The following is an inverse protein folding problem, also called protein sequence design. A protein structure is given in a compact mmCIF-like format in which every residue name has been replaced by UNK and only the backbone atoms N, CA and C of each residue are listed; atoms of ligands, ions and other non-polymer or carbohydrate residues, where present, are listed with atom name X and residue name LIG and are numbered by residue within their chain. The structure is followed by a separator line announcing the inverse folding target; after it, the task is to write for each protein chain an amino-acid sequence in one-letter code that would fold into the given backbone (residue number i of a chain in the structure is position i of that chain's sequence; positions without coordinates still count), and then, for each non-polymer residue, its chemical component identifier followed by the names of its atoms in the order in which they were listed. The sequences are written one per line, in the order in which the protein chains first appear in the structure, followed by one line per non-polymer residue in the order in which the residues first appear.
data_IF_539879446185
#
_entry.id   IF_539879446185
#
_cell.length_a   1.000
_cell.length_b   1.000
_cell.length_c   1.000
_cell.angle_alpha   90.00
_cell.angle_beta   90.00
_cell.angle_gamma   90.00
#
_symmetry.space_group_name_H-M   'P 1'
#
loop_
_entity.id
_entity.type
_entity.pdbx_description
1 polymer ?
#
# COMPACT_ATOMS: atom_id res chain seq x y z
N UNK A 1 23.36 -1.02 18.42
CA UNK A 1 24.11 -1.36 16.74
C UNK A 1 23.20 0.38 16.80
N UNK A 2 23.97 0.86 16.06
CA UNK A 2 23.45 2.50 15.87
C UNK A 2 22.76 2.76 14.41
N UNK A 3 21.35 2.51 14.29
CA UNK A 3 20.66 3.21 13.07
C UNK A 3 21.39 4.08 12.46
N UNK A 4 21.77 4.13 11.54
CA UNK A 4 22.19 4.84 10.66
C UNK A 4 21.27 6.13 9.96
N UNK A 5 21.57 7.42 9.99
CA UNK A 5 20.55 8.32 9.73
C UNK A 5 19.51 7.81 8.70
N UNK A 6 20.18 7.30 7.76
CA UNK A 6 19.39 6.51 6.61
C UNK A 6 18.33 6.09 6.90
N UNK A 7 18.69 5.21 7.17
CA UNK A 7 17.80 3.59 8.36
C UNK A 7 16.59 4.53 8.98
N UNK A 8 17.00 5.67 9.85
CA UNK A 8 15.89 6.46 10.41
C UNK A 8 15.13 7.17 9.85
N UNK A 9 15.76 8.16 8.37
CA UNK A 9 14.65 8.48 7.58
C UNK A 9 13.70 7.64 7.00
N UNK A 10 14.19 6.34 6.53
CA UNK A 10 13.26 5.27 5.88
C UNK A 10 12.35 5.08 6.88
N UNK A 11 12.70 4.50 8.06
CA UNK A 11 11.50 4.08 8.75
C UNK A 11 10.61 5.53 9.55
N UNK A 12 10.78 6.70 9.22
CA UNK A 12 10.19 7.89 9.69
C UNK A 12 8.33 7.93 9.75
N UNK A 13 7.68 8.16 10.96
CA UNK A 13 6.02 7.83 10.51
C UNK A 13 5.56 6.35 10.53
N UNK A 14 6.60 4.91 10.41
CA UNK A 14 5.91 3.83 10.20
C UNK A 14 4.80 3.59 11.28
N UNK A 15 4.17 2.49 10.77
CA UNK A 15 2.50 2.60 11.54
C UNK A 15 1.63 3.20 12.13
N UNK A 16 2.32 5.07 12.21
CA UNK A 16 1.59 5.84 12.28
C UNK A 16 0.63 6.53 11.49
N UNK A 17 0.43 6.14 10.45
CA UNK A 17 -0.42 6.40 9.13
C UNK A 17 -1.32 5.50 8.69
N UNK A 18 -1.80 5.76 7.92
CA UNK A 18 -3.04 4.86 7.53
C UNK A 18 -4.36 4.94 7.34
N UNK A 19 -5.25 3.94 7.81
CA UNK A 19 -6.60 3.73 7.49
C UNK A 19 -7.04 2.76 8.09
N UNK A 20 -8.44 2.64 8.64
CA UNK A 20 -8.92 1.28 9.29
C UNK A 20 -8.57 0.03 8.44
N UNK A 21 -7.94 -0.19 7.20
CA UNK A 21 -8.06 -1.25 5.97
C UNK A 21 -6.28 -1.58 6.27
N UNK A 22 -5.59 -0.53 6.11
CA UNK A 22 -3.88 -0.77 5.54
C UNK A 22 -3.44 0.53 6.35
N UNK A 23 -1.96 -0.13 7.27
CA UNK A 23 -1.33 1.41 7.80
C UNK A 23 -0.10 1.53 6.36
N UNK A 24 -0.32 2.71 5.96
CA UNK A 24 0.82 3.28 5.21
C UNK A 24 0.94 4.61 5.15
N UNK A 25 2.11 4.86 4.44
CA UNK A 25 2.53 6.31 4.60
C UNK A 25 2.51 7.17 3.05
N UNK A 26 1.36 6.71 2.40
CA UNK A 26 1.22 7.40 1.19
C UNK A 26 -0.79 7.17 0.85
N UNK A 27 -1.04 8.04 0.14
CA UNK A 27 -2.49 7.80 -0.65
C UNK A 27 -2.63 7.53 -1.85
N UNK A 28 -3.76 7.03 -2.71
CA UNK A 28 -3.66 7.32 -3.66
C UNK A 28 -4.39 8.39 -4.68
N UNK A 29 -4.01 8.46 -5.82
CA UNK A 29 -4.61 8.85 -6.50
C UNK A 29 -5.92 7.76 -7.55
N UNK A 30 -7.14 8.03 -7.44
CA UNK A 30 -7.94 7.28 -7.71
C UNK A 30 -7.88 7.68 -9.05
N UNK A 31 -7.45 6.20 -10.30
CA UNK A 31 -7.64 6.70 -11.81
C UNK A 31 -9.19 6.99 -12.51
N UNK A 32 -10.17 6.59 -11.36
CA UNK A 32 -11.49 6.56 -11.72
C UNK A 32 -11.96 8.12 -11.79
N UNK A 33 -11.50 8.88 -10.95
CA UNK A 33 -12.63 9.81 -10.37
C UNK A 33 -11.22 11.06 -9.91
N UNK A 34 -9.83 10.64 -10.37
CA UNK A 34 -8.85 11.89 -9.81
C UNK A 34 -9.09 12.21 -8.23
N UNK A 35 -9.52 11.90 -7.34
CA UNK A 35 -9.77 11.91 -5.89
C UNK A 35 -8.30 11.46 -5.50
N UNK A 36 -8.44 12.01 -3.95
CA UNK A 36 -7.00 11.35 -3.25
C UNK A 36 -7.84 10.51 -2.02
N UNK A 37 -7.43 9.16 -1.77
CA UNK A 37 -7.96 8.09 -0.89
C UNK A 37 -6.59 7.93 -0.40
N UNK A 38 -7.21 7.12 1.11
CA UNK A 38 -6.06 6.65 1.99
C UNK A 38 -5.74 5.38 1.28
N UNK A 39 -6.82 4.32 0.70
CA UNK A 39 -6.87 3.09 0.17
C UNK A 39 -8.09 3.02 -1.04
N UNK A 40 -8.00 1.98 -1.43
CA UNK A 40 -9.00 1.55 -2.39
C UNK A 40 -10.50 1.41 -1.50
N UNK A 41 -10.37 0.84 -0.31
CA UNK A 41 -11.53 0.39 0.48
C UNK A 41 -12.16 1.77 0.74
N UNK A 42 -11.38 2.63 1.36
CA UNK A 42 -11.84 3.83 1.74
C UNK A 42 -12.49 4.55 0.36
N UNK A 43 -12.01 4.68 -0.63
CA UNK A 43 -12.76 4.97 -1.73
C UNK A 43 -13.79 4.27 -2.43
N UNK A 44 -13.93 3.04 -2.18
CA UNK A 44 -15.47 2.50 -2.49
C UNK A 44 -16.42 2.64 -1.28
N UNK A 45 -15.79 2.88 0.30
CA UNK A 45 -16.92 3.33 1.06
C UNK A 45 -17.44 4.65 1.03
N UNK A 46 -16.56 5.69 0.48
CA UNK A 46 -16.94 6.78 0.26
C UNK A 46 -17.95 7.04 -1.11
N UNK A 47 -17.58 6.59 -1.93
CA UNK A 47 -18.74 6.56 -3.50
C UNK A 47 -20.04 6.38 -3.75
N UNK A 48 -21.10 7.25 -3.81
CA UNK A 48 -22.09 7.02 -3.83
C UNK A 48 -22.66 6.59 -5.34
N UNK A 49 -21.56 6.36 -5.98
CA UNK A 49 -21.98 6.22 -8.01
C UNK A 49 -21.62 5.01 -7.71
N UNK A 50 -20.91 3.97 -7.40
CA UNK A 50 -20.37 2.23 -7.96
C UNK A 50 -19.42 2.48 -8.52
N UNK A 51 -18.88 3.53 -8.59
CA UNK A 51 -17.44 3.40 -9.60
C UNK A 51 -16.01 2.37 -8.08
N UNK A 52 -15.36 1.61 -8.81
CA UNK A 52 -14.63 1.08 -7.83
C UNK A 52 -12.86 1.29 -8.57
N UNK A 53 -11.83 1.94 -7.74
CA UNK A 53 -10.77 1.52 -8.14
C UNK A 53 -9.98 0.43 -8.84
N UNK A 54 -9.47 0.09 -10.06
CA UNK A 54 -8.87 -0.77 -10.39
C UNK A 54 -7.50 -0.86 -10.22
N UNK A 55 -7.28 -1.51 -8.87
CA UNK A 55 -5.77 -1.35 -8.46
C UNK A 55 -4.52 -1.16 -9.85
N UNK A 56 -4.67 -1.96 -10.26
CA UNK A 56 -3.52 -2.04 -11.87
C UNK A 56 -2.84 -0.60 -12.86
N UNK A 57 -4.42 0.16 -12.40
CA UNK A 57 -4.42 1.46 -13.05
C UNK A 57 -3.42 2.73 -12.11
N UNK A 58 -3.27 2.55 -10.36
CA UNK A 58 -3.05 3.86 -10.19
C UNK A 58 -1.54 4.08 -10.48
N UNK A 59 -1.06 4.98 -10.68
CA UNK A 59 -0.43 5.58 -11.20
C UNK A 59 0.30 6.54 -10.72
N UNK A 60 0.15 7.27 -9.48
CA UNK A 60 0.32 8.04 -8.57
C UNK A 60 -0.29 7.96 -7.05
N UNK A 61 0.88 8.19 -6.40
CA UNK A 61 0.88 8.37 -5.20
C UNK A 61 0.92 9.86 -4.12
N UNK A 62 0.63 9.65 -3.65
CA UNK A 62 1.00 11.17 -2.07
C UNK A 62 1.57 10.94 -1.13
N UNK A 63 2.55 11.45 -0.49
CA UNK A 63 3.21 10.94 0.72
C UNK A 63 2.72 11.78 1.80
N UNK A 64 1.96 10.82 2.79
CA UNK A 64 1.22 11.74 3.90
C UNK A 64 2.70 11.97 4.98
N UNK A 65 3.74 12.37 4.72
CA UNK A 65 4.90 12.97 5.79
C UNK A 65 4.74 14.48 5.17
N UNK A 66 4.87 14.47 4.08
CA UNK A 66 5.24 16.07 3.10
C UNK A 66 4.45 16.34 2.10
N UNK A 67 3.38 15.40 1.63
CA UNK A 67 2.52 15.52 0.64
C UNK A 67 3.10 16.07 -0.93
N UNK A 68 4.07 15.91 -0.84
CA UNK A 68 4.69 15.39 -2.38
C UNK A 68 3.93 14.28 -3.34
N UNK A 69 3.42 14.46 -4.09
CA UNK A 69 2.52 14.08 -4.91
C UNK A 69 3.91 13.32 -6.27
N UNK A 70 3.76 12.38 -6.68
CA UNK A 70 4.93 11.43 -6.98
C UNK A 70 4.38 9.84 -8.25
N UNK A 71 5.01 9.56 -8.92
CA UNK A 71 4.92 7.92 -9.99
C UNK A 71 4.86 7.01 -8.75
N UNK A 72 3.74 5.74 -8.61
CA UNK A 72 4.28 4.56 -8.02
C UNK A 72 5.73 4.42 -7.51
N UNK A 73 6.11 4.27 -6.41
CA UNK A 73 7.64 4.54 -5.89
C UNK A 73 7.30 3.67 -4.55
N UNK A 74 7.97 2.84 -3.50
CA UNK A 74 8.15 2.56 -2.70
C UNK A 74 8.25 3.35 -1.43
N UNK A 75 9.78 4.19 -2.06
CA UNK A 75 10.25 5.37 -1.41
C UNK A 75 9.67 7.06 -1.77
N UNK A 76 9.49 7.82 -0.81
CA UNK A 76 9.50 8.83 -1.49
C UNK A 76 10.48 9.70 -1.80
N UNK A 77 10.15 10.14 -3.20
CA UNK A 77 11.34 10.69 -3.82
C UNK A 77 11.54 12.05 -3.31
N UNK A 78 10.94 13.04 -2.44
CA UNK A 78 10.97 14.17 -2.00
C UNK A 78 11.88 13.73 -0.46
N UNK A 79 10.86 12.96 0.39
CA UNK A 79 11.41 12.97 1.80
C UNK A 79 12.40 11.61 2.41
N UNK A 80 12.44 10.63 1.05
CA UNK A 80 13.23 9.67 1.53
C UNK A 80 12.46 8.71 2.50
N UNK A 81 11.38 8.63 2.87
CA UNK A 81 10.85 7.88 3.69
C UNK A 81 10.09 6.94 2.89
N UNK A 82 10.02 5.61 3.81
CA UNK A 82 9.35 4.55 3.13
C UNK A 82 8.06 4.52 3.29
N UNK A 83 7.33 4.18 2.02
CA UNK A 83 5.70 4.26 2.19
C UNK A 83 4.83 3.38 2.99
N UNK A 84 5.69 2.08 2.32
CA UNK A 84 4.95 0.89 3.08
C UNK A 84 6.28 -0.40 3.43
N UNK A 85 6.60 -1.16 4.65
CA UNK A 85 6.89 -2.24 4.68
C UNK A 85 6.62 -2.92 3.99
N UNK A 86 5.65 -3.59 3.34
CA UNK A 86 5.16 -4.40 2.41
C UNK A 86 5.02 -3.79 1.25
N UNK A 87 5.67 -3.47 0.17
CA UNK A 87 4.95 -2.78 -1.08
C UNK A 87 5.27 -4.02 -2.09
N UNK A 88 4.19 -3.48 -3.03
CA UNK A 88 3.57 -4.83 -4.10
C UNK A 88 3.40 -3.94 -5.36
N UNK A 89 4.91 -3.29 -6.49
CA UNK A 89 4.46 -2.97 -7.36
C UNK A 89 3.22 -3.35 -8.73
N UNK A 90 3.16 -4.50 -8.65
CA UNK A 90 2.06 -5.30 -9.83
C UNK A 90 0.82 -4.95 -9.12
N UNK A 91 0.32 -4.71 -7.99
CA UNK A 91 -1.01 -4.35 -7.13
C UNK A 91 -0.98 -2.92 -6.52
N UNK A 92 0.28 -2.25 -6.52
CA UNK A 92 0.32 -1.18 -6.25
C UNK A 92 -0.10 -0.82 -4.58
N UNK A 93 0.07 -1.88 -3.98
CA UNK A 93 -0.29 -1.96 -2.82
C UNK A 93 0.97 -1.65 -1.67
N UNK A 94 0.35 -0.78 -0.55
CA UNK A 94 1.24 -0.69 0.62
C UNK A 94 0.85 -1.28 2.16
N UNK A 95 1.44 -1.90 2.69
CA UNK A 95 1.06 -1.93 4.25
C UNK A 95 2.20 -1.58 5.26
N UNK A 96 2.34 -1.27 6.00
CA UNK A 96 3.45 -1.40 7.27
C UNK A 96 3.42 -2.19 8.28
N UNK A 97 1.79 -3.21 8.23
CA UNK A 97 1.74 -4.28 8.90
C UNK A 97 1.60 -5.52 8.15
N UNK A 98 3.26 -6.16 8.56
CA UNK A 98 3.46 -7.39 7.80
C UNK A 98 3.41 -8.33 8.15
N UNK A 99 2.62 -8.19 9.45
CA UNK A 99 2.46 -9.62 10.60
C UNK A 99 0.95 -9.77 9.86
N UNK A 100 0.90 -9.35 9.09
CA UNK A 100 -0.59 -9.66 8.26
C UNK A 100 -0.56 -10.67 7.19
N UNK A 101 1.34 -10.70 7.30
CA UNK A 101 1.73 -11.82 6.21
C UNK A 101 1.31 -11.70 4.74
N UNK A 102 1.28 -10.38 4.23
CA UNK A 102 1.20 -10.08 2.97
C UNK A 102 1.99 -11.08 2.10
N UNK A 103 1.46 -11.38 0.63
CA UNK A 103 2.57 -11.83 -0.41
C UNK A 103 1.65 -11.69 -1.75
N UNK A 104 2.63 -11.54 -2.79
CA UNK A 104 1.88 -11.54 -4.11
C UNK A 104 1.78 -12.85 -4.27
N UNK A 105 0.73 -13.94 -5.45
CA UNK A 105 0.63 -14.59 -5.30
C UNK A 105 0.56 -14.45 -6.85
N UNK A 106 1.81 -14.76 -7.89
CA UNK A 106 2.10 -15.01 -8.92
C UNK A 106 0.76 -15.51 -10.09
N UNK A 107 0.57 -16.54 -9.72
CA UNK A 107 -1.02 -17.33 -10.46
C UNK A 107 -1.45 -16.41 -10.25
N UNK A 108 -2.07 -15.84 -9.50
CA UNK A 108 -3.75 -14.74 -8.96
C UNK A 108 -3.22 -13.61 -9.95
N UNK A 109 -2.07 -13.17 -10.14
CA UNK A 109 -1.40 -11.85 -10.22
C UNK A 109 -2.35 -10.60 -9.13
N UNK A 110 -2.25 -11.19 -7.91
CA UNK A 110 -3.12 -10.19 -7.20
C UNK A 110 -2.14 -10.66 -5.48
N UNK A 111 -1.84 -9.70 -4.17
CA UNK A 111 -1.96 -10.00 -3.02
C UNK A 111 -2.61 -10.73 -2.36
N UNK A 112 -2.39 -11.67 -1.36
CA UNK A 112 -3.13 -12.53 -0.58
C UNK A 112 -2.73 -12.12 0.77
N UNK A 113 -3.14 -12.51 1.60
CA UNK A 113 -2.67 -12.76 3.36
C UNK A 113 -2.16 -14.10 3.42
N UNK A 114 -1.22 -14.12 4.33
CA UNK A 114 -0.71 -15.58 4.66
C UNK A 114 -1.26 -16.25 6.01
N UNK A 115 -2.15 -15.79 6.42
CA UNK A 115 -3.31 -16.19 7.64
C UNK A 115 -3.94 -17.22 7.88
N UNK A 116 -3.49 -18.21 6.82
CA UNK A 116 -4.08 -19.53 7.17
C UNK A 116 -3.32 -20.81 6.89
N UNK A 117 -2.34 -20.54 8.12
CA UNK A 117 -1.54 -22.00 8.56
C UNK A 117 -2.62 -22.66 9.80
N UNK A 118 -3.10 -23.82 9.13
CA UNK A 118 -3.52 -24.45 9.73
C UNK A 118 -4.33 -25.49 8.93
N UNK A 119 -3.43 -26.32 7.67
CA UNK A 119 -4.01 -26.84 6.50
C UNK A 119 -3.94 -26.12 5.22
N UNK A 120 -3.85 -26.44 4.20
CA UNK A 120 -4.14 -26.21 2.80
C UNK A 120 -2.63 -25.12 2.39
N UNK A 121 -1.38 -25.65 2.07
CA UNK A 121 -0.63 -24.75 1.08
C UNK A 121 -1.21 -24.76 0.06
N UNK A 122 -2.31 -24.50 -0.48
CA UNK A 122 -2.92 -24.07 -1.71
C UNK A 122 -3.18 -22.63 -1.55
N UNK A 123 -3.03 -21.70 -2.12
CA UNK A 123 -3.60 -20.53 -3.28
C UNK A 123 -4.57 -21.77 -3.78
N UNK A 124 -6.16 -22.16 -3.67
CA UNK A 124 -6.65 -22.87 -4.72
C UNK A 124 -7.08 -21.33 -5.57
N UNK A 125 -6.11 -21.40 -6.69
CA UNK A 125 -5.74 -20.85 -7.76
C UNK A 125 -6.60 -21.96 -8.79
N UNK A 126 -8.20 -21.95 -8.57
CA UNK A 126 -8.94 -22.40 -9.48
C UNK A 126 -9.14 -21.51 -10.33
#
# INVERSE_FOLDING_TARGET
MEASSDDARLGFGKMGYGCKHYKRRCKIRAPCCNEIFCCRHCHNESTKDRHEICRFDVQTVICVICDTEQPVAQVCSNCGVNMGEYFCVVCRFYDDDVDKGHYHCEDCGICRLALHLFFDLACYCT
#
